data_IF_600260094109
#
_entry.id   IF_600260094109
#
_cell.length_a   1.000
_cell.length_b   1.000
_cell.length_c   1.000
_cell.angle_alpha   90.00
_cell.angle_beta   90.00
_cell.angle_gamma   90.00
#
_symmetry.space_group_name_H-M   'P 1'
#
loop_
_entity.id
_entity.type
_entity.pdbx_description
1 polymer ?
#
# COMPACT_ATOMS: atom_id res chain seq x y z
N UNK A 1 14.81 15.96 2.03
CA UNK A 1 14.20 15.35 3.11
C UNK A 1 13.26 14.06 2.55
N UNK A 2 13.07 13.48 3.63
CA UNK A 2 12.27 11.85 3.04
C UNK A 2 11.18 11.72 2.93
N UNK A 3 10.41 13.03 3.31
CA UNK A 3 8.75 12.59 2.75
C UNK A 3 8.57 12.56 1.77
N UNK A 4 7.32 11.31 1.56
CA UNK A 4 6.76 11.56 0.39
C UNK A 4 5.59 11.83 -0.12
N UNK A 5 4.91 12.44 0.74
CA UNK A 5 4.14 13.98 0.41
C UNK A 5 4.17 15.41 -0.02
N UNK A 6 5.51 15.69 1.12
CA UNK A 6 5.55 16.93 1.83
C UNK A 6 6.45 16.98 0.19
N UNK A 7 6.00 18.50 -0.49
CA UNK A 7 7.15 19.01 -1.47
C UNK A 7 8.65 19.56 -1.16
N UNK A 8 9.02 19.19 -1.89
CA UNK A 8 11.02 19.75 -1.81
C UNK A 8 10.99 21.19 -1.52
N UNK A 9 10.06 22.06 -1.71
CA UNK A 9 9.78 23.70 -1.80
C UNK A 9 9.99 23.65 -0.42
N UNK A 10 9.18 22.76 0.71
CA UNK A 10 9.57 23.48 2.16
C UNK A 10 10.65 23.66 2.68
N UNK A 11 12.17 23.48 1.87
CA UNK A 11 13.33 23.22 2.52
C UNK A 11 13.59 24.68 1.60
N UNK A 12 13.04 25.07 0.69
CA UNK A 12 13.88 26.16 -0.25
C UNK A 12 13.47 27.93 0.59
N UNK A 13 12.88 27.95 1.92
CA UNK A 13 13.61 29.03 2.65
C UNK A 13 14.48 28.93 3.30
N UNK A 14 15.27 27.62 3.99
CA UNK A 14 16.02 26.91 4.81
C UNK A 14 17.33 27.25 4.06
N UNK A 15 17.39 26.39 3.15
CA UNK A 15 18.66 26.27 2.38
C UNK A 15 18.99 26.27 0.71
N UNK A 16 19.88 26.96 0.39
CA UNK A 16 19.77 27.13 -1.06
C UNK A 16 20.29 25.79 -1.72
N UNK A 17 20.41 24.58 -1.41
CA UNK A 17 20.75 23.38 -1.81
C UNK A 17 19.68 22.47 -1.22
N UNK A 18 18.87 21.86 -1.99
CA UNK A 18 17.77 21.25 -1.23
C UNK A 18 16.95 20.15 -2.40
N UNK A 19 16.58 18.98 -1.64
CA UNK A 19 16.30 17.55 -2.39
C UNK A 19 15.67 16.76 -1.98
N UNK A 20 15.22 15.66 -2.78
CA UNK A 20 14.08 14.42 -1.53
C UNK A 20 15.01 13.17 -2.20
N UNK A 21 15.11 12.53 -1.03
CA UNK A 21 16.13 10.80 -0.73
C UNK A 21 14.90 9.97 -0.06
N UNK A 22 13.88 9.84 -0.84
CA UNK A 22 12.63 8.94 -0.22
C UNK A 22 12.83 7.60 -0.52
N UNK A 23 13.13 6.76 0.29
CA UNK A 23 13.09 5.46 0.15
C UNK A 23 11.53 4.63 0.32
N UNK A 24 11.08 4.35 -0.78
CA UNK A 24 9.61 3.58 -0.49
C UNK A 24 9.41 2.45 0.16
N UNK A 25 9.46 2.16 1.85
CA UNK A 25 9.38 1.47 1.90
C UNK A 25 7.97 1.51 3.61
N UNK A 26 7.64 0.53 4.28
CA UNK A 26 7.15 0.77 5.15
C UNK A 26 8.00 0.17 6.03
N UNK A 27 8.74 1.23 7.35
CA UNK A 27 9.95 1.14 8.09
C UNK A 27 9.19 0.83 9.05
N UNK A 28 9.51 -0.39 10.30
CA UNK A 28 9.32 -1.25 11.35
C UNK A 28 10.69 -1.03 12.88
N UNK A 29 10.59 -0.64 13.99
CA UNK A 29 11.85 -1.20 14.53
C UNK A 29 11.60 -2.45 14.85
N UNK A 30 10.73 -3.40 14.70
CA UNK A 30 11.21 -4.97 14.82
C UNK A 30 11.97 -5.07 13.82
N UNK A 31 11.99 -4.82 12.25
CA UNK A 31 12.59 -5.64 11.06
C UNK A 31 13.62 -4.70 10.27
N UNK A 32 15.16 -4.99 10.33
CA UNK A 32 15.69 -4.49 9.60
C UNK A 32 15.45 -4.46 8.26
N UNK A 33 15.07 -3.68 7.55
CA UNK A 33 15.03 -2.94 5.73
C UNK A 33 16.28 -4.00 5.44
N UNK A 34 15.68 -5.09 3.69
CA UNK A 34 17.13 -4.93 3.05
C UNK A 34 17.23 -3.89 2.07
N UNK A 35 17.64 -2.90 1.99
CA UNK A 35 17.89 -2.16 1.75
C UNK A 35 18.61 -1.64 -0.07
N UNK A 36 18.54 -3.16 -0.60
CA UNK A 36 19.02 -4.04 -1.83
C UNK A 36 18.08 -3.68 -2.79
N UNK A 37 16.96 -3.89 -2.15
CA UNK A 37 15.51 -4.44 -3.08
C UNK A 37 14.51 -3.27 -2.65
N UNK A 38 15.13 -1.76 -1.77
CA UNK A 38 13.67 -0.72 -2.00
C UNK A 38 14.17 0.48 -2.70
N UNK A 39 13.00 0.63 -3.51
CA UNK A 39 13.33 1.61 -4.55
C UNK A 39 13.79 3.04 -3.76
N UNK A 40 14.46 3.78 -4.21
CA UNK A 40 14.90 4.74 -3.43
C UNK A 40 14.55 5.87 -4.71
N UNK A 41 13.59 7.10 -4.38
CA UNK A 41 12.66 7.92 -5.30
C UNK A 41 13.96 9.41 -4.90
N UNK A 42 14.39 9.94 -5.52
CA UNK A 42 15.15 11.24 -5.41
C UNK A 42 14.75 12.36 -6.76
N UNK A 43 14.97 13.69 -6.03
CA UNK A 43 14.62 14.73 -6.81
C UNK A 43 15.28 16.48 -6.19
N UNK A 44 15.97 16.33 -6.92
CA UNK A 44 16.06 18.33 -6.64
C UNK A 44 16.12 19.39 -7.90
N UNK A 45 15.61 20.47 -7.40
CA UNK A 45 15.79 21.31 -8.54
C UNK A 45 17.02 21.95 -9.18
N UNK A 46 18.25 21.74 -8.34
CA UNK A 46 19.69 21.52 -8.75
C UNK A 46 20.20 20.81 -9.22
N UNK A 47 20.66 20.54 -10.62
CA UNK A 47 20.96 19.36 -11.14
C UNK A 47 21.80 18.69 -10.44
N UNK A 48 23.34 19.94 -9.80
CA UNK A 48 24.31 18.99 -9.14
C UNK A 48 24.16 18.21 -8.23
N UNK A 49 22.98 18.95 -7.18
CA UNK A 49 22.40 18.04 -6.13
C UNK A 49 21.77 16.53 -6.68
N UNK A 50 21.09 16.21 -7.87
CA UNK A 50 20.60 15.85 -7.87
C UNK A 50 21.07 14.40 -8.49
N UNK A 51 22.36 14.90 -8.86
CA UNK A 51 23.57 13.57 -9.50
C UNK A 51 23.75 13.10 -7.40
N UNK A 52 24.88 14.06 -6.95
CA UNK A 52 25.46 13.69 -5.63
C UNK A 52 23.91 13.02 -5.04
N UNK A 53 22.72 13.09 -5.00
CA UNK A 53 21.33 12.15 -4.29
C UNK A 53 21.81 11.07 -5.08
N UNK A 54 21.96 10.73 -6.62
CA UNK A 54 22.07 9.74 -7.56
C UNK A 54 23.13 9.04 -7.25
N UNK A 55 24.02 9.64 -6.80
CA UNK A 55 25.42 8.80 -6.15
C UNK A 55 25.46 8.44 -4.99
N UNK A 56 24.30 8.60 -4.07
CA UNK A 56 24.24 8.14 -2.95
C UNK A 56 23.69 7.06 -2.58
N UNK A 57 22.12 7.41 -3.38
CA UNK A 57 21.83 6.41 -3.54
C UNK A 57 21.57 5.21 -4.02
N UNK A 58 22.62 4.87 -5.41
CA UNK A 58 23.18 3.54 -5.69
C UNK A 58 24.13 3.10 -4.62
N UNK A 59 24.92 3.89 -3.87
CA UNK A 59 25.41 3.23 -3.22
C UNK A 59 24.40 2.34 -2.24
N UNK A 60 23.40 2.39 -1.63
CA UNK A 60 22.37 1.63 -0.62
C UNK A 60 21.25 1.03 -1.20
N UNK A 61 20.68 1.14 -2.44
CA UNK A 61 19.89 0.05 -2.99
C UNK A 61 20.08 0.15 -4.88
N UNK A 62 19.84 -0.92 -5.39
CA UNK A 62 19.88 -1.30 -6.59
C UNK A 62 18.76 -0.54 -7.58
N UNK A 63 17.56 -0.07 -6.88
CA UNK A 63 16.27 0.49 -7.38
C UNK A 63 17.09 1.78 -7.15
N UNK A 64 17.18 2.51 -7.99
CA UNK A 64 17.01 4.23 -7.96
C UNK A 64 16.13 4.75 -8.91
N UNK A 65 15.38 5.71 -8.79
CA UNK A 65 14.39 6.27 -9.68
C UNK A 65 14.30 8.24 -9.17
N UNK A 66 14.47 8.75 -10.09
CA UNK A 66 14.21 10.42 -10.34
C UNK A 66 12.95 10.80 -10.54
N UNK A 67 12.08 11.11 -9.61
CA UNK A 67 10.34 11.59 -9.76
C UNK A 67 10.41 12.80 -8.95
N UNK A 68 9.66 13.50 -9.72
CA UNK A 68 9.09 15.40 -9.07
C UNK A 68 8.61 14.73 -8.22
N UNK A 69 7.96 15.87 -7.28
CA UNK A 69 6.96 16.42 -6.25
C UNK A 69 5.87 15.67 -6.43
N UNK A 70 5.31 16.07 -7.61
CA UNK A 70 4.01 15.70 -8.04
C UNK A 70 3.87 14.30 -8.30
N UNK A 71 5.10 13.33 -9.37
CA UNK A 71 5.05 11.95 -9.26
C UNK A 71 5.07 11.36 -8.55
N UNK A 72 5.75 11.71 -7.17
CA UNK A 72 5.91 11.52 -5.66
C UNK A 72 4.74 11.50 -4.78
N UNK A 73 4.14 12.71 -5.11
CA UNK A 73 3.10 12.47 -4.12
C UNK A 73 2.12 11.55 -4.94
N UNK A 74 1.80 11.19 -5.73
CA UNK A 74 0.52 10.74 -6.66
C UNK A 74 1.11 8.98 -6.26
N UNK A 75 2.14 8.62 -6.24
CA UNK A 75 2.92 7.25 -5.52
C UNK A 75 2.59 7.11 -4.46
N UNK A 76 3.07 8.17 -3.40
CA UNK A 76 2.58 8.28 -2.09
C UNK A 76 1.04 7.58 -1.78
N UNK A 77 0.19 8.11 -2.74
CA UNK A 77 -1.34 7.84 -2.38
C UNK A 77 -1.52 6.45 -2.51
N UNK A 78 -0.77 5.99 -4.04
CA UNK A 78 -1.00 4.64 -4.34
C UNK A 78 0.04 3.54 -3.06
N UNK A 79 0.61 3.98 -2.92
CA UNK A 79 1.22 3.18 -1.44
C UNK A 79 0.73 2.95 -0.22
N UNK A 80 -0.45 4.43 -0.19
CA UNK A 80 -1.15 4.33 1.01
C UNK A 80 -2.05 3.38 0.88
N UNK A 81 -2.37 2.89 -0.68
CA UNK A 81 -3.76 1.75 -0.38
C UNK A 81 -3.24 0.73 -0.38
N UNK A 82 -2.11 0.28 -1.31
CA UNK A 82 -1.30 -1.06 -1.68
C UNK A 82 -0.72 -1.56 0.01
N UNK A 83 -0.15 -0.75 0.87
CA UNK A 83 0.07 -1.43 1.89
C UNK A 83 -0.65 -1.04 3.49
N UNK A 84 -0.77 0.07 3.59
CA UNK A 84 -1.38 0.85 4.80
C UNK A 84 -3.18 0.21 4.68
N UNK A 85 -3.68 0.38 4.09
CA UNK A 85 -5.02 -0.32 3.80
C UNK A 85 -4.75 -1.45 3.59
N UNK A 86 -4.36 -1.97 3.02
CA UNK A 86 -4.05 -3.79 3.34
C UNK A 86 -3.76 -3.96 4.71
N UNK A 87 -2.52 -3.58 5.64
CA UNK A 87 -2.96 -3.85 7.03
C UNK A 87 -3.81 -3.30 7.59
N UNK A 88 -4.54 -2.79 7.29
CA UNK A 88 -5.67 -2.23 8.26
C UNK A 88 -6.78 -3.61 8.02
N UNK A 89 -6.84 -3.96 6.60
CA UNK A 89 -7.71 -5.01 6.40
C UNK A 89 -7.45 -6.31 7.00
N UNK A 90 -5.92 -6.61 7.21
CA UNK A 90 -5.49 -7.64 7.89
C UNK A 90 -5.90 -7.58 9.47
N UNK A 91 -6.04 -6.18 10.17
CA UNK A 91 -6.29 -5.87 11.63
C UNK A 91 -7.77 -6.18 11.70
N UNK A 92 -8.76 -5.85 10.71
CA UNK A 92 -9.81 -6.52 10.52
C UNK A 92 -10.08 -8.25 10.77
N UNK A 93 -9.50 -8.65 9.66
CA UNK A 93 -9.44 -10.01 9.92
C UNK A 93 -8.93 -10.63 11.67
N UNK A 94 -8.07 -10.10 12.16
CA UNK A 94 -7.44 -10.70 13.36
C UNK A 94 -8.54 -9.81 14.74
N UNK A 95 -9.40 -9.32 14.45
CA UNK A 95 -10.17 -8.69 15.51
C UNK A 95 -11.59 -9.94 15.21
N UNK A 96 -11.66 -9.74 14.16
CA UNK A 96 -12.89 -11.08 13.52
C UNK A 96 -12.33 -11.97 14.45
N UNK A 97 -11.20 -12.59 13.87
CA UNK A 97 -10.66 -13.89 14.21
C UNK A 97 -10.50 -14.12 15.94
N UNK A 98 -10.56 -13.22 16.31
CA UNK A 98 -10.02 -12.95 18.06
C UNK A 98 -11.78 -12.95 18.45
N UNK A 99 -12.63 -12.84 17.97
CA UNK A 99 -13.67 -12.37 19.15
C UNK A 99 -14.34 -14.10 18.82
N UNK A 100 -14.20 -14.64 17.89
CA UNK A 100 -14.56 -16.38 17.82
C UNK A 100 -13.05 -17.09 18.14
N UNK A 101 -12.48 -16.40 19.11
CA UNK A 101 -11.33 -17.41 19.43
C UNK A 101 -10.21 -17.71 18.26
N UNK A 102 -10.67 -17.99 17.07
CA UNK A 102 -9.77 -18.12 16.10
C UNK A 102 -8.75 -17.96 16.12
N UNK A 103 -7.24 -18.70 15.63
CA UNK A 103 -5.78 -18.28 16.12
C UNK A 103 -5.71 -17.47 14.67
N UNK A 104 -5.05 -16.01 14.37
CA UNK A 104 -4.42 -15.24 12.75
C UNK A 104 -3.72 -16.37 12.42
N UNK A 105 -2.97 -16.98 12.46
CA UNK A 105 -2.28 -17.85 11.86
C UNK A 105 -2.93 -18.50 10.69
N UNK A 106 -4.52 -18.83 10.68
CA UNK A 106 -5.28 -19.29 9.79
C UNK A 106 -5.25 -18.53 8.01
N UNK A 107 -4.99 -17.30 8.24
CA UNK A 107 -5.65 -16.40 7.22
C UNK A 107 -3.86 -15.92 7.00
N UNK A 108 -2.52 -16.67 7.87
CA UNK A 108 -1.24 -15.66 7.10
C UNK A 108 -1.39 -16.40 5.52
N UNK A 109 -1.42 -17.81 5.28
CA UNK A 109 -0.74 -18.52 4.45
C UNK A 109 -1.91 -17.63 2.78
N UNK A 110 -2.88 -17.11 3.04
CA UNK A 110 -4.02 -16.87 2.18
C UNK A 110 -3.84 -14.98 1.91
N UNK A 111 -2.78 -14.58 2.46
CA UNK A 111 -2.12 -13.06 2.85
C UNK A 111 -0.78 -13.46 2.18
N UNK A 112 -0.09 -14.31 1.81
CA UNK A 112 1.35 -14.07 1.39
C UNK A 112 0.47 -15.04 0.19
N UNK A 113 -0.41 -15.65 -0.63
CA UNK A 113 -0.30 -15.97 -2.08
C UNK A 113 -1.08 -14.76 -2.47
N UNK A 114 -1.74 -14.04 -2.08
CA UNK A 114 -2.64 -12.61 -2.71
C UNK A 114 -1.16 -11.81 -3.00
N UNK A 115 -0.41 -11.50 -1.74
CA UNK A 115 1.31 -10.87 -2.07
C UNK A 115 1.63 -11.12 -3.32
N UNK A 116 1.68 -12.58 -3.34
CA UNK A 116 2.34 -13.18 -4.21
C UNK A 116 2.37 -13.11 -5.49
N UNK A 117 0.45 -13.54 -5.81
CA UNK A 117 -0.26 -13.67 -7.36
C UNK A 117 -0.05 -12.07 -7.87
N UNK A 118 -0.24 -10.48 -7.00
CA UNK A 118 0.30 -9.74 -7.63
C UNK A 118 1.82 -9.12 -8.23
N UNK A 119 2.68 -9.87 -8.05
CA UNK A 119 3.62 -9.90 -8.45
C UNK A 119 3.55 -10.39 -9.96
N UNK A 120 3.11 -11.36 -10.21
CA UNK A 120 3.08 -11.67 -11.43
C UNK A 120 2.62 -12.09 -11.98
N UNK A 121 0.73 -11.16 -11.46
CA UNK A 121 -0.02 -10.58 -12.73
C UNK A 121 -1.08 -9.87 -11.85
N UNK A 122 -1.69 -9.31 -13.11
CA UNK A 122 -2.66 -7.87 -12.84
C UNK A 122 -3.38 -7.84 -11.58
N UNK A 123 -3.54 -6.82 -11.05
CA UNK A 123 -4.63 -6.97 -9.19
C UNK A 123 -6.06 -7.17 -9.79
N UNK A 124 -6.51 -6.66 -11.20
CA UNK A 124 -7.51 -7.00 -11.19
C UNK A 124 -8.13 -8.51 -11.73
N UNK A 125 -7.05 -9.03 -12.55
CA UNK A 125 -6.83 -10.74 -13.05
C UNK A 125 -6.98 -11.65 -11.97
N UNK A 126 -6.14 -11.08 -10.88
CA UNK A 126 -6.32 -11.62 -9.56
C UNK A 126 -7.56 -11.48 -8.59
N UNK A 127 -8.44 -10.99 -8.38
CA UNK A 127 -9.25 -10.53 -8.12
C UNK A 127 -10.25 -11.58 -7.92
N UNK A 128 -10.78 -12.23 -6.47
CA UNK A 128 -11.50 -13.25 -6.37
C UNK A 128 -12.49 -13.33 -5.57
N UNK A 129 -13.61 -14.08 -4.93
CA UNK A 129 -14.98 -14.18 -4.11
C UNK A 129 -16.09 -13.80 -4.41
N UNK A 130 -17.23 -13.72 -3.08
CA UNK A 130 -18.49 -13.70 -3.46
C UNK A 130 -18.40 -12.70 -4.62
N UNK A 131 -18.19 -11.08 -3.94
CA UNK A 131 -18.65 -10.25 -5.08
C UNK A 131 -17.92 -10.05 -6.25
N UNK A 132 -17.24 -10.55 -6.73
CA UNK A 132 -16.59 -10.70 -8.32
C UNK A 132 -17.33 -11.89 -8.97
N UNK A 133 -18.41 -12.90 -8.05
CA UNK A 133 -19.58 -13.66 -9.13
C UNK A 133 -20.46 -13.49 -8.94
N UNK A 134 -20.80 -12.50 -8.19
CA UNK A 134 -22.11 -12.06 -8.02
C UNK A 134 -23.25 -12.85 -7.19
N UNK A 135 -22.35 -13.23 -5.75
CA UNK A 135 -22.83 -14.02 -5.06
C UNK A 135 -23.59 -13.84 -4.10
N UNK A 136 -24.93 -12.95 -3.91
CA UNK A 136 -25.36 -12.25 -3.01
C UNK A 136 -25.84 -13.01 -2.11
N UNK A 137 -26.47 -14.19 -1.94
CA UNK A 137 -26.54 -15.09 -0.83
C UNK A 137 -25.58 -15.06 -0.18
N UNK A 138 -24.15 -15.47 -0.48
CA UNK A 138 -23.11 -15.56 0.35
C UNK A 138 -22.50 -13.75 1.48
N UNK A 139 -22.59 -12.95 0.29
CA UNK A 139 -22.85 -11.41 0.79
C UNK A 139 -24.30 -11.22 1.63
N UNK A 140 -24.85 -11.63 1.67
CA UNK A 140 -26.08 -11.48 2.76
C UNK A 140 -25.99 -11.73 3.82
N UNK A 141 -25.19 -13.27 4.13
CA UNK A 141 -24.77 -13.70 5.05
C UNK A 141 -23.70 -13.22 5.88
N UNK A 142 -22.53 -12.80 5.35
CA UNK A 142 -21.36 -12.19 5.55
C UNK A 142 -22.42 -10.52 6.45
N UNK A 143 -22.88 -9.76 5.85
CA UNK A 143 -23.16 -8.59 6.15
C UNK A 143 -23.87 -8.94 7.60
N UNK A 144 -25.17 -10.22 8.01
CA UNK A 144 -25.85 -10.29 8.96
C UNK A 144 -24.68 -11.09 10.05
N UNK A 145 -23.42 -11.59 9.98
CA UNK A 145 -22.73 -11.63 10.72
C UNK A 145 -21.78 -10.31 11.30
N UNK A 146 -21.68 -9.38 10.19
CA UNK A 146 -21.12 -8.14 10.36
C UNK A 146 -21.90 -7.09 11.57
N UNK A 147 -23.03 -7.47 11.24
CA UNK A 147 -23.96 -6.69 12.02
C UNK A 147 -23.23 -6.73 13.69
N UNK A 148 -22.65 -7.15 14.35
CA UNK A 148 -21.75 -7.36 15.48
C UNK A 148 -20.57 -5.81 15.55
N UNK A 149 -20.28 -5.84 14.46
CA UNK A 149 -18.96 -4.82 13.64
C UNK A 149 -19.62 -3.87 12.79
N UNK A 150 -20.07 -3.08 13.12
CA UNK A 150 -20.62 -1.77 12.85
C UNK A 150 -19.77 -1.21 11.83
N UNK A 151 -18.67 -0.65 12.10
CA UNK A 151 -17.57 -0.09 11.47
C UNK A 151 -17.33 -1.11 10.52
N UNK A 152 -17.10 -2.20 10.41
CA UNK A 152 -16.54 -3.03 9.87
C UNK A 152 -17.36 -3.90 8.24
N UNK A 153 -18.85 -3.65 8.76
CA UNK A 153 -19.91 -3.96 8.02
C UNK A 153 -19.81 -2.48 7.17
N UNK A 154 -19.91 -1.37 7.02
CA UNK A 154 -19.43 -0.35 6.51
C UNK A 154 -18.53 -0.13 5.23
N UNK A 155 -17.37 -0.76 5.95
CA UNK A 155 -16.11 -0.86 4.95
C UNK A 155 -16.16 -2.05 4.03
N UNK A 156 -16.84 -3.02 4.39
CA UNK A 156 -16.91 -4.20 3.82
C UNK A 156 -18.40 -3.91 2.62
N UNK A 157 -19.29 -3.41 2.90
CA UNK A 157 -20.72 -2.42 1.93
C UNK A 157 -19.79 -1.61 0.94
N UNK A 158 -19.39 -1.20 0.87
CA UNK A 158 -18.15 -0.28 0.35
C UNK A 158 -17.21 -0.92 -0.70
N UNK A 159 -16.27 -1.83 -0.15
CA UNK A 159 -15.67 -2.74 -0.78
C UNK A 159 -16.68 -3.63 -1.87
N UNK A 160 -17.43 -4.38 -1.44
CA UNK A 160 -18.15 -5.30 -1.91
C UNK A 160 -18.73 -4.42 -3.24
N UNK A 161 -19.38 -3.15 -3.10
CA UNK A 161 -20.04 -2.15 -3.86
C UNK A 161 -18.97 -2.27 -5.30
N UNK A 162 -17.86 -1.31 -4.67
CA UNK A 162 -16.52 -1.38 -6.27
C UNK A 162 -16.14 -2.24 -6.65
N UNK A 163 -16.29 -3.82 -5.91
CA UNK A 163 -16.03 -5.28 -7.03
C UNK A 163 -17.59 -5.34 -7.37
N UNK A 164 -18.64 -5.48 -6.83
CA UNK A 164 -19.78 -5.43 -7.98
C UNK A 164 -19.62 -4.73 -8.99
N UNK A 165 -19.78 -3.79 -9.12
CA UNK A 165 -19.58 -2.74 -10.16
C UNK A 165 -18.71 -2.70 -11.04
N UNK A 166 -17.60 -2.92 -10.92
CA UNK A 166 -16.20 -3.20 -11.72
C UNK A 166 -16.34 -4.63 -12.55
N UNK A 167 -16.86 -5.45 -11.97
CA UNK A 167 -17.14 -6.68 -12.96
C UNK A 167 -18.76 -7.02 -13.18
N UNK A 168 -19.61 -6.61 -12.86
CA UNK A 168 -20.97 -6.42 -13.13
C UNK A 168 -21.12 -5.59 -14.52
N UNK A 169 -20.85 -4.76 -14.87
CA UNK A 169 -21.35 -3.48 -15.46
C UNK A 169 -20.49 -3.96 -16.62
N UNK A 170 -20.11 -5.23 -16.91
CA UNK A 170 -19.53 -5.41 -18.26
C UNK A 170 -20.43 -6.60 -19.12
#
# INVERSE_FOLDING_TARGET
>A
HTSGAAPSTLLAPYFQRYGIFYPLQTFSRQREPDFNSIPICIFSPQSELEQELLGLARTISQSVHRIDDEQRAVLHVAAVFVNNFSNYLFQIGQEILGQEQLPFGLLQPLILETAQKVQEYPAREMQTGPARRGDLATIEHHLAYLKKFPKFRALYEVLTREILEEWLKG
#
